data_IF_384487061187
#
_entry.id   IF_384487061187
#
_cell.length_a   1.000
_cell.length_b   1.000
_cell.length_c   1.000
_cell.angle_alpha   90.00
_cell.angle_beta   90.00
_cell.angle_gamma   90.00
#
_symmetry.space_group_name_H-M   'P 1'
#
loop_
_entity.id
_entity.type
_entity.pdbx_description
1 polymer ?
#
# COMPACT_ATOMS: atom_id res chain seq x y z
N UNK A 1 -8.80 -29.49 6.45
CA UNK A 1 -10.07 -28.43 7.40
C UNK A 1 -9.18 -27.64 8.24
N UNK A 2 -9.03 -26.36 8.14
CA UNK A 2 -8.58 -25.12 9.56
C UNK A 2 -9.03 -23.87 8.78
N UNK A 3 -10.52 -23.45 9.15
CA UNK A 3 -11.22 -22.41 8.83
C UNK A 3 -10.59 -21.49 9.66
N UNK A 4 -9.18 -20.86 9.64
CA UNK A 4 -8.88 -19.70 10.18
C UNK A 4 -9.98 -18.82 10.19
N UNK A 5 -10.44 -18.98 11.64
CA UNK A 5 -11.69 -17.56 11.79
C UNK A 5 -10.41 -16.16 11.62
N UNK A 6 -10.84 -15.88 10.10
CA UNK A 6 -9.79 -14.33 10.18
C UNK A 6 -10.90 -13.49 10.81
N UNK A 7 -10.64 -12.92 11.54
CA UNK A 7 -11.02 -11.24 11.74
C UNK A 7 -12.07 -10.95 10.31
N UNK A 8 -13.02 -10.60 10.99
CA UNK A 8 -13.99 -10.41 9.98
C UNK A 8 -13.53 -8.51 9.85
N UNK A 9 -13.81 -8.67 8.76
CA UNK A 9 -12.90 -7.42 8.11
C UNK A 9 -14.51 -6.55 7.73
N UNK A 10 -14.80 -5.49 7.97
CA UNK A 10 -16.22 -4.75 8.49
C UNK A 10 -15.84 -3.55 8.19
N UNK A 11 -16.57 -2.73 7.37
CA UNK A 11 -16.06 -1.22 6.76
C UNK A 11 -17.54 -0.78 7.50
N UNK A 12 -17.20 0.37 8.49
CA UNK A 12 -18.10 1.05 9.21
C UNK A 12 -17.75 2.61 8.50
N UNK A 13 -19.66 3.42 7.63
CA UNK A 13 -19.53 4.13 7.28
C UNK A 13 -20.40 4.97 8.49
N UNK A 14 -20.01 6.10 8.66
CA UNK A 14 -20.76 6.85 9.61
C UNK A 14 -21.27 8.14 8.95
N UNK A 15 -22.57 8.70 9.13
CA UNK A 15 -22.61 10.01 8.81
C UNK A 15 -22.59 10.84 10.26
N UNK A 16 -22.45 11.53 10.18
CA UNK A 16 -22.55 13.21 11.30
C UNK A 16 -22.77 14.11 10.91
N UNK A 17 -23.32 15.18 11.50
CA UNK A 17 -23.63 16.33 11.04
C UNK A 17 -22.91 17.79 12.11
N UNK A 18 -22.28 17.98 11.19
CA UNK A 18 -20.65 19.17 11.92
C UNK A 18 -21.45 20.41 12.66
N UNK A 19 -21.42 20.06 13.67
CA UNK A 19 -22.30 20.95 14.44
C UNK A 19 -21.37 21.10 15.68
N UNK A 20 -21.70 22.46 16.41
CA UNK A 20 -20.88 22.88 17.96
C UNK A 20 -20.76 21.11 18.95
N UNK A 21 -21.84 20.83 19.01
CA UNK A 21 -22.07 19.09 19.30
C UNK A 21 -22.13 18.33 18.47
N UNK A 22 -21.00 17.54 17.70
CA UNK A 22 -21.40 16.49 16.18
C UNK A 22 -22.51 15.54 17.00
N UNK A 23 -24.02 15.46 15.65
CA UNK A 23 -25.04 14.74 15.84
C UNK A 23 -25.05 14.01 15.24
N UNK A 24 -25.22 12.47 15.49
CA UNK A 24 -24.81 11.31 14.66
C UNK A 24 -26.21 11.09 14.04
N UNK A 25 -25.98 11.19 12.43
CA UNK A 25 -27.31 10.31 11.74
C UNK A 25 -27.40 9.59 11.09
N UNK A 26 -26.48 8.41 11.83
CA UNK A 26 -26.54 6.83 11.60
C UNK A 26 -25.46 6.08 10.72
N UNK A 27 -25.12 5.43 10.62
CA UNK A 27 -23.98 3.90 10.17
C UNK A 27 -24.64 3.40 8.87
N UNK A 28 -23.71 2.03 8.22
CA UNK A 28 -23.63 1.56 7.23
C UNK A 28 -22.69 0.53 7.83
N UNK A 29 -22.82 -0.49 8.19
CA UNK A 29 -21.61 -1.34 8.05
C UNK A 29 -21.66 -2.63 7.10
N UNK A 30 -20.75 -2.60 6.23
CA UNK A 30 -20.18 -3.57 5.21
C UNK A 30 -18.96 -4.94 5.49
N UNK A 31 -20.07 -5.65 5.20
CA UNK A 31 -18.87 -6.58 5.33
C UNK A 31 -18.07 -7.12 3.96
N UNK A 32 -17.05 -6.79 4.49
CA UNK A 32 -15.68 -6.59 3.58
C UNK A 32 -15.76 -7.91 2.47
N UNK A 33 -15.47 -9.21 3.58
CA UNK A 33 -15.02 -10.43 2.70
C UNK A 33 -16.64 -10.78 2.15
N UNK A 34 -16.21 -10.81 0.83
CA UNK A 34 -16.93 -11.21 -0.01
C UNK A 34 -16.86 -13.05 -0.62
N UNK A 35 -17.46 -14.02 -0.71
CA UNK A 35 -16.68 -15.49 -0.95
C UNK A 35 -16.54 -15.10 -3.39
N UNK A 36 -17.03 -14.41 -3.25
CA UNK A 36 -17.23 -13.67 -4.78
C UNK A 36 -15.93 -12.48 -5.31
N UNK A 37 -15.30 -12.26 -6.24
CA UNK A 37 -14.94 -11.15 -6.20
C UNK A 37 -15.63 -10.06 -7.35
N UNK A 38 -17.11 -10.11 -7.00
CA UNK A 38 -17.91 -9.41 -7.60
C UNK A 38 -18.14 -8.10 -6.79
N UNK A 39 -17.96 -6.22 -7.71
CA UNK A 39 -18.28 -5.44 -7.09
C UNK A 39 -19.47 -5.64 -6.11
N UNK A 40 -19.57 -4.85 -5.30
CA UNK A 40 -20.78 -4.84 -4.65
C UNK A 40 -21.31 -3.29 -4.67
N UNK A 41 -22.49 -2.98 -5.56
CA UNK A 41 -23.41 -2.21 -6.02
C UNK A 41 -24.65 -2.27 -5.46
N UNK A 42 -24.90 -1.58 -4.29
CA UNK A 42 -26.19 -1.94 -3.26
C UNK A 42 -26.21 -0.58 -2.80
N UNK A 43 -27.71 0.07 -2.32
CA UNK A 43 -27.98 0.84 -1.51
C UNK A 43 -28.72 0.78 0.13
N UNK A 44 -27.92 1.45 0.62
CA UNK A 44 -27.91 1.31 2.07
C UNK A 44 -28.83 2.10 2.80
N UNK A 45 -29.73 1.66 3.49
CA UNK A 45 -29.91 2.97 4.84
C UNK A 45 -29.13 3.04 6.02
N UNK A 46 -28.70 4.20 6.71
CA UNK A 46 -28.29 4.40 7.61
C UNK A 46 -29.14 4.03 8.66
N UNK A 47 -28.09 3.14 10.02
CA UNK A 47 -29.05 2.72 11.00
C UNK A 47 -28.86 3.16 11.98
N UNK A 48 -29.63 3.74 12.86
CA UNK A 48 -29.42 4.27 14.80
C UNK A 48 -28.53 3.14 15.29
N UNK A 49 -27.92 3.71 16.19
CA UNK A 49 -26.86 3.21 17.03
C UNK A 49 -28.02 2.46 17.96
N UNK A 50 -28.74 2.61 18.50
CA UNK A 50 -29.78 2.13 19.24
C UNK A 50 -30.42 0.84 18.69
N UNK A 51 -30.38 -0.75 18.80
CA UNK A 51 -30.88 -1.63 18.51
C UNK A 51 -32.77 -1.47 18.44
N UNK A 52 -33.18 -1.47 17.65
CA UNK A 52 -34.78 -1.58 17.28
C UNK A 52 -35.86 -0.80 17.72
N UNK A 53 -35.69 0.21 17.91
CA UNK A 53 -36.33 1.55 18.46
C UNK A 53 -35.86 2.74 17.93
N UNK A 54 -36.80 3.72 16.93
CA UNK A 54 -36.70 4.88 16.86
C UNK A 54 -36.11 5.04 15.32
N UNK A 55 -36.68 4.65 14.50
CA UNK A 55 -37.03 4.97 12.89
C UNK A 55 -38.71 5.87 12.79
N UNK A 56 -39.08 5.53 13.86
CA UNK A 56 -40.11 6.45 14.07
C UNK A 56 -40.20 7.66 14.89
N UNK A 57 -40.08 9.30 14.62
CA UNK A 57 -40.02 10.45 15.55
C UNK A 57 -39.23 9.60 16.99
N UNK A 58 -38.19 10.33 16.88
CA UNK A 58 -37.47 10.40 17.91
C UNK A 58 -37.10 12.19 18.87
N UNK A 59 -38.35 12.62 18.21
CA UNK A 59 -37.73 14.17 18.62
C UNK A 59 -39.22 14.13 19.84
N UNK A 60 -38.75 14.87 21.17
CA UNK A 60 -40.18 15.26 22.27
C UNK A 60 -41.28 16.16 20.85
N UNK A 61 -41.91 16.46 21.32
CA UNK A 61 -43.18 17.22 21.20
C UNK A 61 -42.86 18.40 21.54
N UNK A 62 -42.55 19.47 20.18
CA UNK A 62 -42.07 20.85 20.87
C UNK A 62 -40.59 21.57 20.78
N UNK A 63 -39.95 20.77 20.08
CA UNK A 63 -38.28 20.82 19.74
C UNK A 63 -38.20 21.36 18.64
N UNK A 64 -37.84 22.84 17.67
CA UNK A 64 -37.31 22.99 16.61
C UNK A 64 -37.56 22.13 15.69
N UNK A 65 -36.58 20.71 16.09
CA UNK A 65 -36.36 19.61 14.71
C UNK A 65 -37.83 19.19 14.15
N UNK A 66 -38.68 19.23 15.06
CA UNK A 66 -39.88 18.57 15.08
C UNK A 66 -41.16 19.50 13.65
N UNK A 67 -41.11 20.65 13.30
CA UNK A 67 -41.93 21.77 12.58
C UNK A 67 -41.63 22.04 11.38
N UNK A 68 -39.79 22.00 11.11
CA UNK A 68 -39.50 21.98 9.88
C UNK A 68 -39.71 20.57 8.84
N UNK A 69 -39.75 20.76 8.31
CA UNK A 69 -40.42 19.58 7.48
C UNK A 69 -39.53 18.40 7.46
N UNK A 70 -39.42 17.01 7.80
CA UNK A 70 -38.85 15.95 7.69
C UNK A 70 -37.90 16.22 6.23
N UNK A 71 -36.74 17.04 6.07
CA UNK A 71 -36.17 17.39 4.87
C UNK A 71 -35.19 15.67 4.79
N UNK A 72 -36.37 14.81 4.33
CA UNK A 72 -35.42 13.84 3.92
C UNK A 72 -33.71 13.82 3.58
N UNK A 73 -32.58 13.01 4.54
CA UNK A 73 -31.26 13.59 4.32
C UNK A 73 -31.19 13.02 2.77
N UNK A 74 -30.60 13.67 2.59
CA UNK A 74 -29.98 13.35 1.09
C UNK A 74 -29.23 12.25 0.65
N UNK A 75 -29.25 11.36 -0.09
CA UNK A 75 -28.28 10.36 -0.67
C UNK A 75 -27.16 10.72 -0.69
N UNK A 76 -26.05 9.90 -0.31
CA UNK A 76 -24.90 9.64 -0.18
C UNK A 76 -24.50 8.51 -0.57
N UNK A 77 -23.83 8.69 -1.97
CA UNK A 77 -23.29 7.99 -3.03
C UNK A 77 -22.01 7.62 -2.41
N UNK A 78 -21.11 6.07 -2.13
CA UNK A 78 -19.97 6.14 -2.02
C UNK A 78 -19.34 4.71 -3.12
N UNK A 79 -18.10 5.77 -3.13
CA UNK A 79 -17.07 4.13 -3.88
C UNK A 79 -16.29 3.70 -3.31
N UNK A 80 -16.18 2.22 -2.34
CA UNK A 80 -15.44 1.75 -1.73
C UNK A 80 -14.70 0.56 -2.95
N UNK A 81 -13.02 0.71 -2.55
CA UNK A 81 -12.37 -0.43 -3.37
C UNK A 81 -11.28 -0.90 -2.44
N UNK A 82 -12.07 -2.45 -2.20
CA UNK A 82 -11.34 -3.23 -0.57
C UNK A 82 -10.27 -4.49 -1.46
N UNK A 83 -8.95 -4.20 -1.20
CA UNK A 83 -8.07 -5.40 -1.83
C UNK A 83 -7.51 -5.45 -0.75
N UNK A 84 -7.05 -7.20 -0.49
CA UNK A 84 -6.44 -7.97 0.30
C UNK A 84 -5.46 -8.77 -0.27
N UNK A 85 -4.05 -8.34 0.21
CA UNK A 85 -3.18 -8.53 0.07
C UNK A 85 -2.59 -9.50 1.20
N UNK A 86 -1.96 -10.69 0.74
CA UNK A 86 -1.60 -11.55 1.35
C UNK A 86 -0.28 -11.69 1.37
N UNK A 87 0.68 -11.66 2.23
CA UNK A 87 2.12 -11.76 2.89
C UNK A 87 2.31 -13.44 2.61
N UNK A 88 3.11 -14.28 1.44
CA UNK A 88 3.60 -15.37 2.43
C UNK A 88 4.60 -15.70 3.67
N UNK A 89 4.71 -16.64 4.08
CA UNK A 89 5.60 -16.90 5.15
C UNK A 89 6.86 -16.99 4.27
N UNK A 90 8.26 -16.29 4.93
CA UNK A 90 9.24 -16.32 4.38
C UNK A 90 10.17 -17.50 3.72
N UNK A 91 10.05 -18.35 3.88
CA UNK A 91 10.22 -19.48 3.19
C UNK A 91 9.97 -19.67 1.78
N UNK A 92 8.56 -19.10 1.66
CA UNK A 92 8.24 -19.26 0.34
C UNK A 92 9.07 -18.36 -0.61
N UNK A 93 9.76 -17.46 -0.20
CA UNK A 93 10.55 -16.10 -0.68
C UNK A 93 12.22 -16.61 -0.80
N UNK A 94 12.56 -17.54 0.25
CA UNK A 94 14.15 -17.80 -0.01
C UNK A 94 14.75 -18.47 -1.36
N UNK A 95 14.06 -19.07 -1.88
CA UNK A 95 14.79 -19.28 -3.24
C UNK A 95 14.94 -18.30 -3.99
N UNK A 96 14.06 -16.88 -4.32
CA UNK A 96 14.23 -15.91 -4.87
C UNK A 96 15.20 -14.63 -4.02
N UNK A 97 14.98 -15.04 -2.89
CA UNK A 97 15.92 -14.25 -2.10
C UNK A 97 17.40 -14.77 -2.08
N UNK A 98 17.71 -16.31 -2.57
CA UNK A 98 18.82 -16.77 -2.59
C UNK A 98 19.26 -15.69 -3.80
N UNK A 99 18.29 -16.18 -4.59
CA UNK A 99 18.79 -16.13 -6.75
C UNK A 99 19.35 -14.13 -6.49
N UNK A 100 18.63 -13.57 -5.85
CA UNK A 100 19.35 -12.07 -5.89
C UNK A 100 20.25 -11.98 -5.04
N UNK A 101 20.46 -12.57 -4.02
CA UNK A 101 21.97 -12.51 -3.10
C UNK A 101 23.27 -13.39 -4.27
N UNK A 102 22.96 -14.37 -4.55
CA UNK A 102 24.02 -15.17 -6.17
C UNK A 102 24.30 -13.69 -7.11
N UNK A 103 23.51 -12.69 -6.69
CA UNK A 103 23.83 -12.09 -8.00
C UNK A 103 25.37 -11.30 -7.85
N UNK A 104 25.55 -10.85 -6.53
CA UNK A 104 27.07 -10.94 -6.65
C UNK A 104 28.06 -11.33 -6.92
N UNK A 105 28.27 -12.68 -7.05
CA UNK A 105 28.93 -12.95 -7.45
C UNK A 105 28.95 -13.98 -9.11
N UNK A 106 27.82 -13.77 -9.12
CA UNK A 106 27.66 -13.49 -10.77
C UNK A 106 28.67 -12.64 -11.74
N UNK A 107 29.57 -13.38 -12.68
CA UNK A 107 29.65 -13.32 -13.98
C UNK A 107 29.71 -14.05 -14.91
N UNK A 108 29.42 -13.01 -16.05
CA UNK A 108 29.37 -11.40 -16.71
C UNK A 108 27.93 -11.11 -15.20
N UNK A 109 28.10 -9.73 -14.92
CA UNK A 109 27.06 -9.14 -13.78
C UNK A 109 25.54 -8.92 -14.78
N UNK A 110 25.88 -8.79 -16.07
CA UNK A 110 24.77 -8.86 -17.20
C UNK A 110 23.86 -9.92 -17.28
N UNK A 111 24.06 -10.93 -16.88
CA UNK A 111 23.24 -12.53 -16.65
C UNK A 111 23.16 -12.83 -14.93
N UNK A 112 23.01 -11.84 -14.12
CA UNK A 112 22.48 -12.01 -13.11
C UNK A 112 20.87 -11.55 -12.83
N UNK A 113 20.42 -12.22 -11.77
CA UNK A 113 18.93 -12.30 -12.20
C UNK A 113 18.73 -10.81 -10.91
N UNK A 114 19.27 -9.76 -10.70
CA UNK A 114 19.42 -8.75 -9.95
C UNK A 114 19.43 -7.56 -11.48
N UNK A 115 20.53 -7.89 -12.61
CA UNK A 115 20.57 -6.71 -13.88
C UNK A 115 19.30 -7.39 -14.96
N UNK A 116 18.93 -8.28 -14.67
CA UNK A 116 17.76 -9.14 -15.51
C UNK A 116 16.59 -8.19 -15.43
N UNK A 117 16.30 -8.16 -13.60
CA UNK A 117 15.00 -7.20 -12.84
C UNK A 117 15.48 -6.39 -13.35
N UNK A 118 16.48 -5.36 -13.24
CA UNK A 118 16.84 -4.35 -13.76
C UNK A 118 16.34 -3.89 -15.07
N UNK A 119 16.72 -4.58 -15.86
CA UNK A 119 16.32 -4.58 -17.80
C UNK A 119 14.69 -4.37 -17.61
N UNK A 120 13.87 -5.43 -17.49
CA UNK A 120 12.73 -5.92 -17.49
C UNK A 120 11.43 -4.81 -16.90
N UNK A 121 11.86 -4.23 -16.04
CA UNK A 121 11.03 -3.81 -14.76
C UNK A 121 10.90 -2.12 -15.01
N UNK A 122 9.23 -1.65 -15.34
CA UNK A 122 8.84 -0.65 -16.26
C UNK A 122 9.00 0.90 -15.33
N UNK A 123 9.70 0.50 -13.72
CA UNK A 123 9.83 1.37 -12.56
C UNK A 123 11.26 1.24 -12.49
N UNK A 124 12.29 1.58 -12.51
CA UNK A 124 13.88 1.05 -11.67
C UNK A 124 13.90 1.67 -10.08
N UNK A 125 12.53 2.81 -9.85
CA UNK A 125 12.31 3.22 -8.41
C UNK A 125 11.67 2.48 -7.63
N UNK A 126 11.24 1.81 -8.42
CA UNK A 126 9.65 0.84 -7.24
C UNK A 126 10.97 -0.52 -7.11
N UNK A 127 11.65 -1.17 -8.40
CA UNK A 127 12.39 -1.79 -8.12
C UNK A 127 13.83 -1.64 -7.01
N UNK A 128 14.42 -0.37 -7.06
CA UNK A 128 15.65 0.08 -6.14
C UNK A 128 15.53 -0.14 -5.07
N UNK A 129 14.14 0.38 -3.91
CA UNK A 129 13.94 0.13 -3.26
C UNK A 129 13.97 -1.46 -1.96
N UNK A 130 13.13 -2.11 -2.84
CA UNK A 130 12.90 -3.62 -1.92
C UNK A 130 14.61 -4.27 -2.43
N UNK A 131 15.46 -3.75 -3.22
CA UNK A 131 16.47 -4.41 -3.30
C UNK A 131 17.54 -4.22 -2.31
N UNK A 132 17.66 -2.30 -2.36
CA UNK A 132 18.75 -2.30 -1.33
C UNK A 132 18.26 -2.48 0.00
N UNK A 133 16.75 -2.41 0.15
CA UNK A 133 17.03 -3.11 1.53
C UNK A 133 17.12 -4.36 1.76
N UNK A 134 16.83 -5.34 0.76
CA UNK A 134 17.44 -6.75 1.03
C UNK A 134 18.94 -6.72 0.65
N UNK A 135 20.06 -6.35 0.08
CA UNK A 135 21.15 -6.12 0.08
C UNK A 135 22.13 -5.49 1.23
N UNK A 136 21.34 -4.39 1.63
CA UNK A 136 21.44 -3.70 3.05
C UNK A 136 21.21 -4.87 4.18
N UNK A 137 20.46 -5.72 4.45
CA UNK A 137 20.03 -6.81 5.18
C UNK A 137 20.93 -7.75 5.47
N UNK A 138 21.34 -8.21 4.40
CA UNK A 138 22.75 -9.19 4.18
C UNK A 138 23.73 -8.56 4.10
N UNK A 139 24.54 -7.06 4.01
CA UNK A 139 25.55 -6.55 4.33
C UNK A 139 26.72 -6.35 2.92
N UNK A 140 25.41 -6.33 1.82
CA UNK A 140 25.98 -6.90 0.54
C UNK A 140 25.54 -5.73 -0.47
N UNK A 141 24.81 -4.47 -0.03
CA UNK A 141 24.85 -3.58 -0.56
C UNK A 141 26.15 -2.34 -1.41
N UNK A 142 27.38 -2.74 -1.01
CA UNK A 142 28.20 -1.94 -1.17
C UNK A 142 29.06 -2.68 -2.54
N UNK A 143 29.49 -4.33 -2.53
CA UNK A 143 29.75 -4.74 -3.76
C UNK A 143 28.28 -5.19 -4.78
N UNK A 144 27.47 -5.21 -4.65
CA UNK A 144 26.32 -5.36 -5.45
C UNK A 144 26.69 -4.03 -6.27
N UNK A 145 26.21 -2.85 -5.96
CA UNK A 145 26.69 -1.97 -5.97
C UNK A 145 27.93 -1.22 -7.21
N UNK A 146 28.42 -1.87 -6.83
CA UNK A 146 30.02 -1.67 -7.14
C UNK A 146 29.50 -2.79 -8.94
N UNK A 147 29.80 -3.99 -8.47
CA UNK A 147 29.21 -4.96 -9.70
C UNK A 147 28.64 -4.24 -10.62
N UNK A 148 27.60 -3.54 -10.31
CA UNK A 148 26.30 -3.01 -11.49
C UNK A 148 26.87 -1.47 -12.03
N UNK A 149 27.97 -1.30 -11.55
CA UNK A 149 28.07 0.17 -11.60
C UNK A 149 29.34 0.08 -12.50
N UNK A 150 30.45 -0.87 -12.45
CA UNK A 150 31.24 -1.22 -13.30
C UNK A 150 30.88 -1.71 -14.67
N UNK A 151 29.85 -2.45 -14.59
CA UNK A 151 29.03 -2.77 -15.85
C UNK A 151 28.33 -1.37 -16.66
N UNK A 152 27.94 -0.84 -15.94
CA UNK A 152 27.57 0.47 -16.83
C UNK A 152 28.69 1.17 -17.12
N UNK A 153 29.54 1.05 -16.64
CA UNK A 153 30.76 2.38 -16.61
C UNK A 153 31.12 1.23 -18.24
N UNK A 154 31.54 -0.08 -18.17
CA UNK A 154 31.80 -0.49 -19.28
C UNK A 154 31.28 -0.59 -20.42
N UNK A 155 30.08 -0.05 -20.60
CA UNK A 155 28.99 0.25 -21.54
C UNK A 155 29.19 1.41 -22.12
N UNK A 156 29.28 2.60 -21.17
CA UNK A 156 29.10 3.94 -21.41
C UNK A 156 30.59 4.66 -22.42
N UNK A 157 29.84 5.03 -23.37
CA UNK A 157 31.09 6.15 -24.60
C UNK A 157 31.00 7.18 -23.92
N UNK A 158 30.08 7.85 -23.46
CA UNK A 158 30.21 9.32 -22.96
C UNK A 158 29.98 9.19 -21.59
N UNK A 159 31.70 9.92 -21.08
CA UNK A 159 31.61 10.21 -19.70
C UNK A 159 30.45 10.96 -19.28
N UNK A 160 29.95 11.95 -19.62
CA UNK A 160 28.60 12.63 -19.00
C UNK A 160 27.62 12.31 -18.44
N UNK A 161 27.13 11.15 -19.07
CA UNK A 161 25.56 10.19 -18.64
C UNK A 161 26.47 9.31 -17.48
N UNK A 162 27.15 8.93 -16.92
CA UNK A 162 27.43 8.40 -16.11
C UNK A 162 26.61 8.85 -14.85
N UNK A 163 25.93 7.73 -14.58
CA UNK A 163 24.79 8.18 -12.90
C UNK A 163 23.75 9.02 -13.23
N UNK A 164 23.82 9.61 -14.25
CA UNK A 164 22.90 10.65 -14.60
C UNK A 164 21.50 9.85 -15.26
N UNK A 165 21.72 8.50 -15.46
CA UNK A 165 20.25 8.02 -16.17
C UNK A 165 19.58 7.00 -15.79
N UNK A 166 18.70 7.10 -16.08
CA UNK A 166 16.99 6.59 -15.88
C UNK A 166 17.34 4.73 -15.80
N UNK A 167 18.75 4.38 -15.47
CA UNK A 167 19.60 3.39 -14.70
C UNK A 167 18.99 2.63 -13.07
N UNK A 168 18.92 1.21 -13.36
CA UNK A 168 18.67 0.39 -11.83
C UNK A 168 19.50 0.81 -10.60
N UNK A 169 21.28 1.05 -11.13
CA UNK A 169 22.61 1.40 -10.22
C UNK A 169 22.08 2.91 -9.91
N UNK A 170 21.78 3.76 -10.57
CA UNK A 170 21.35 5.28 -9.46
C UNK A 170 20.40 4.75 -8.80
N UNK A 171 19.11 4.91 -9.35
CA UNK A 171 18.32 4.44 -8.27
C UNK A 171 18.40 3.87 -7.27
N UNK A 172 19.12 2.70 -7.03
CA UNK A 172 20.01 1.92 -6.39
C UNK A 172 21.33 2.53 -5.30
N UNK A 173 21.44 3.75 -5.63
CA UNK A 173 22.72 5.06 -4.99
C UNK A 173 21.74 5.68 -3.92
N UNK A 174 20.99 6.46 -5.07
CA UNK A 174 20.36 7.15 -4.37
C UNK A 174 19.35 6.62 -2.90
N UNK A 175 18.95 5.29 -2.98
CA UNK A 175 17.77 4.69 -2.26
C UNK A 175 18.55 4.31 -0.86
N UNK A 176 20.15 4.59 -1.23
CA UNK A 176 21.04 3.42 -0.38
C UNK A 176 21.70 4.67 0.36
N UNK A 177 22.20 5.74 -0.38
CA UNK A 177 22.45 7.45 0.64
C UNK A 177 20.98 7.54 1.28
N UNK A 178 19.78 7.74 0.93
CA UNK A 178 18.75 7.77 1.74
C UNK A 178 18.42 7.17 2.71
N UNK A 179 18.62 5.95 2.71
CA UNK A 179 18.31 4.52 3.98
C UNK A 179 19.71 5.16 4.94
N UNK A 180 21.11 5.16 4.70
CA UNK A 180 21.92 5.49 5.54
C UNK A 180 22.03 6.68 5.76
N UNK A 181 21.65 7.95 5.10
CA UNK A 181 21.38 9.25 5.52
C UNK A 181 20.43 9.88 6.45
N UNK A 182 19.50 8.83 6.19
CA UNK A 182 18.39 9.64 7.35
C UNK A 182 18.60 9.44 8.76
N UNK A 183 19.41 8.77 8.77
CA UNK A 183 20.45 9.25 10.30
C UNK A 183 20.45 10.40 10.06
N UNK A 184 21.74 11.07 9.76
CA UNK A 184 22.60 11.78 9.56
C UNK A 184 21.90 13.23 9.34
N UNK A 185 21.02 13.52 8.21
CA UNK A 185 19.88 14.55 8.40
C UNK A 185 18.95 15.07 9.15
N UNK A 186 18.99 14.00 10.29
CA UNK A 186 18.13 14.28 12.13
C UNK A 186 18.88 15.20 12.87
N UNK A 187 20.10 15.18 12.82
CA UNK A 187 21.28 15.44 13.59
C UNK A 187 21.27 16.96 13.73
#
# INVERSE_FOLDING_TARGET
GSQTAGVACEARVSVWHDAATPVFLGEVRLQLRQPAPSPLCAWYFLRSRAGGALSRGATPPGTRLSAAGSAALGSLRLLLQYTVDHVFPLHHYTELEELFLRSVQQKPITASAVYILGEIVSSKTDAAQPLVRLFTHHDLIVPIVKELANAEISVLTDATTIFRGNTLVSKMMDEAMRLTGAAYLRG
#
